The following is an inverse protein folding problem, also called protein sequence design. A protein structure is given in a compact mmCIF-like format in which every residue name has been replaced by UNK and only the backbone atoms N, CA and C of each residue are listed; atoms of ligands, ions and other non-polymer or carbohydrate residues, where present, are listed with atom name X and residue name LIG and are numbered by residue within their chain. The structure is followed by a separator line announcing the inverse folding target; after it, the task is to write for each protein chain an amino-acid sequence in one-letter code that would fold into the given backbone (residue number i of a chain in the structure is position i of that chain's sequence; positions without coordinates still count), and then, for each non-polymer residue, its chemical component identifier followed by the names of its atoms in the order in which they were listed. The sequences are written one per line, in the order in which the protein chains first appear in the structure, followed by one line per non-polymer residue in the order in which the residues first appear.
data_IF_549554385003
#
_entry.id   IF_549554385003
#
_cell.length_a   1.000
_cell.length_b   1.000
_cell.length_c   1.000
_cell.angle_alpha   90.00
_cell.angle_beta   90.00
_cell.angle_gamma   90.00
#
_symmetry.space_group_name_H-M   'P 1'
#
loop_
_entity.id
_entity.type
_entity.pdbx_description
1 polymer ?
#
# COMPACT_ATOMS: atom_id res chain seq x y z
N UNK A 1 10.08 8.20 7.45
CA UNK A 1 10.64 6.64 7.73
C UNK A 1 10.73 6.81 6.16
N UNK A 2 11.74 6.31 5.68
CA UNK A 2 12.22 6.39 4.10
C UNK A 2 11.76 5.24 4.12
N UNK A 3 11.00 4.64 2.78
CA UNK A 3 10.72 3.15 2.35
C UNK A 3 11.14 2.91 0.61
N UNK A 4 11.88 2.39 0.59
CA UNK A 4 12.64 2.08 -0.64
C UNK A 4 11.69 1.06 -1.25
N UNK A 5 10.78 1.56 -2.59
CA UNK A 5 9.72 1.10 -3.16
C UNK A 5 11.04 -0.19 -4.16
N UNK A 6 12.21 -0.31 -3.97
CA UNK A 6 12.95 -1.34 -5.12
C UNK A 6 13.22 -2.60 -4.36
N UNK A 7 12.90 -2.45 -2.58
CA UNK A 7 13.21 -3.63 -2.07
C UNK A 7 12.39 -4.45 -2.05
N UNK A 8 12.56 -5.85 -1.91
CA UNK A 8 11.57 -7.03 -1.84
C UNK A 8 12.14 -8.18 -1.26
N UNK A 9 12.94 -7.95 0.15
CA UNK A 9 13.15 -8.91 1.00
C UNK A 9 11.77 -9.44 2.19
N UNK A 10 11.28 -10.58 3.04
CA UNK A 10 11.11 -10.73 4.16
C UNK A 10 11.70 -10.22 5.50
N UNK A 11 13.08 -9.83 5.11
CA UNK A 11 13.92 -9.00 6.10
C UNK A 11 13.02 -7.30 6.28
N UNK A 12 13.23 -6.81 5.14
CA UNK A 12 12.48 -5.66 4.81
C UNK A 12 10.85 -5.01 5.21
N UNK A 13 10.21 -6.18 5.15
CA UNK A 13 9.02 -5.84 5.33
C UNK A 13 9.06 -6.11 7.12
N UNK A 14 9.50 -7.02 7.64
CA UNK A 14 10.04 -7.29 9.18
C UNK A 14 10.06 -6.10 9.74
N UNK A 15 11.27 -5.26 8.95
CA UNK A 15 11.50 -4.11 9.56
C UNK A 15 10.50 -2.87 9.56
N UNK A 16 10.09 -2.82 8.49
CA UNK A 16 9.06 -2.06 8.28
C UNK A 16 7.78 -1.79 9.21
N UNK A 17 7.48 -3.42 9.13
CA UNK A 17 6.54 -3.46 10.25
C UNK A 17 6.98 -3.55 11.99
N UNK A 18 8.75 -3.25 11.82
CA UNK A 18 8.61 -3.34 13.49
C UNK A 18 9.00 -1.45 13.73
N UNK A 19 9.01 -0.83 12.20
CA UNK A 19 9.42 0.72 12.66
C UNK A 19 7.68 1.25 12.99
N UNK A 20 7.21 0.91 12.11
CA UNK A 20 5.78 1.43 12.16
C UNK A 20 4.86 1.06 13.51
N UNK A 21 5.32 -0.29 14.35
CA UNK A 21 4.94 -0.81 15.50
C UNK A 21 5.32 0.10 16.71
N UNK A 22 6.49 1.27 16.40
CA UNK A 22 6.93 2.05 17.35
C UNK A 22 6.19 3.43 17.11
N UNK A 23 5.37 3.32 16.25
CA UNK A 23 4.38 5.04 16.03
C UNK A 23 3.42 4.73 16.97
N UNK A 24 2.65 5.48 17.30
CA UNK A 24 1.45 5.56 18.11
C UNK A 24 0.52 5.12 17.11
N UNK A 25 -1.00 4.08 17.33
CA UNK A 25 -1.41 3.81 16.08
C UNK A 25 -2.58 5.09 16.23
N UNK A 26 -2.62 5.79 16.60
CA UNK A 26 -3.13 7.33 15.84
C UNK A 26 -2.47 8.04 15.41
N UNK A 27 -1.40 8.04 14.98
CA UNK A 27 -0.35 8.95 14.35
C UNK A 27 0.06 8.24 13.48
N UNK A 28 0.26 6.61 13.24
CA UNK A 28 0.15 6.14 11.70
C UNK A 28 -0.48 6.68 10.72
N UNK A 29 -1.86 7.28 10.79
CA UNK A 29 -2.38 7.34 9.59
C UNK A 29 -1.65 8.57 8.72
N UNK A 30 -1.78 9.62 9.86
CA UNK A 30 -1.30 10.84 9.23
C UNK A 30 0.29 10.79 8.47
N UNK A 31 1.51 10.02 8.92
CA UNK A 31 2.66 9.55 8.04
C UNK A 31 3.12 8.57 7.52
N UNK A 32 2.00 7.49 7.77
CA UNK A 32 2.33 6.55 6.87
C UNK A 32 1.67 5.86 5.89
N UNK A 33 -0.29 6.16 5.72
CA UNK A 33 -0.87 6.08 4.74
C UNK A 33 -0.32 6.08 3.35
N UNK A 34 0.19 7.10 3.03
CA UNK A 34 0.44 7.61 1.70
C UNK A 34 1.67 6.92 1.53
N UNK A 35 2.99 7.13 2.04
CA UNK A 35 4.49 6.32 1.26
C UNK A 35 4.03 4.79 1.64
N UNK A 36 3.52 3.66 2.41
CA UNK A 36 3.15 2.46 2.32
C UNK A 36 2.21 2.28 1.15
N UNK A 37 1.31 3.30 1.01
CA UNK A 37 0.31 3.19 -0.05
C UNK A 37 0.65 2.84 -1.39
N UNK A 38 2.00 4.00 -1.58
CA UNK A 38 2.75 4.42 -2.77
C UNK A 38 3.66 2.91 -2.66
N UNK A 39 4.29 2.65 -1.89
CA UNK A 39 5.15 1.27 -1.87
C UNK A 39 4.33 0.00 -2.44
N UNK A 40 2.94 -0.04 -1.76
CA UNK A 40 2.34 -0.98 -2.28
C UNK A 40 1.94 -0.89 -3.67
N UNK A 41 1.71 0.11 -4.52
CA UNK A 41 1.25 0.68 -5.07
C UNK A 41 2.32 0.18 -6.37
N UNK A 42 3.17 0.64 -6.20
CA UNK A 42 4.72 0.14 -7.02
C UNK A 42 5.10 -1.40 -7.10
N UNK A 43 4.89 -1.95 -5.95
CA UNK A 43 5.09 -3.69 -5.86
C UNK A 43 3.95 -4.29 -7.14
N UNK A 44 2.41 -3.91 -6.32
CA UNK A 44 0.97 -4.04 -7.78
C UNK A 44 1.64 -4.50 -8.84
N UNK A 45 2.39 -2.88 -9.46
CA UNK A 45 2.60 -2.57 -10.82
C UNK A 45 3.60 -3.49 -11.22
N UNK A 46 4.35 -3.67 -10.55
CA UNK A 46 5.57 -4.58 -11.19
C UNK A 46 4.88 -6.29 -11.09
N UNK A 47 4.56 -6.50 -10.16
CA UNK A 47 4.21 -8.11 -10.75
C UNK A 47 2.53 -8.35 -11.90
N UNK A 48 1.80 -7.01 -11.72
CA UNK A 48 0.67 -7.49 -12.73
C UNK A 48 1.59 -6.55 -13.94
N UNK A 49 2.19 -5.79 -14.11
CA UNK A 49 2.68 -4.68 -15.32
C UNK A 49 1.34 -3.90 -15.30
N UNK A 50 0.44 -3.59 -14.55
CA UNK A 50 -0.42 -2.44 -14.18
C UNK A 50 -0.02 -1.48 -14.06
N UNK A 51 -1.10 -0.53 -14.89
CA UNK A 51 -0.86 1.19 -14.99
C UNK A 51 -1.62 1.95 -13.93
N UNK A 52 -1.22 3.41 -13.50
CA UNK A 52 -1.69 4.27 -12.68
C UNK A 52 -2.61 4.25 -13.51
N UNK A 53 -3.76 4.01 -12.99
CA UNK A 53 -5.19 5.30 -13.59
C UNK A 53 -5.22 6.52 -12.70
N UNK A 54 -4.91 7.76 -12.40
CA UNK A 54 -5.53 8.37 -11.72
C UNK A 54 -7.07 9.18 -12.30
N UNK A 55 -8.14 8.45 -11.61
CA UNK A 55 -9.02 9.06 -11.99
C UNK A 55 -9.76 10.36 -12.09
N UNK A 56 -9.45 10.45 -13.30
CA UNK A 56 -8.81 11.97 -13.91
C UNK A 56 -10.23 13.08 -14.50
N UNK A 57 -11.34 12.72 -13.76
CA UNK A 57 -12.40 13.50 -13.85
C UNK A 57 -12.49 14.81 -13.06
N UNK A 58 -11.95 15.30 -12.33
CA UNK A 58 -12.54 16.75 -11.15
C UNK A 58 -11.32 17.09 -10.77
N UNK A 59 -10.34 17.34 -11.08
CA UNK A 59 -9.31 18.41 -10.67
C UNK A 59 -9.41 17.83 -9.32
N UNK A 60 -7.95 18.41 -8.25
CA UNK A 60 -7.66 18.14 -7.55
C UNK A 60 -7.99 17.49 -5.96
N UNK A 61 -8.30 16.59 -5.95
CA UNK A 61 -9.20 16.11 -4.49
C UNK A 61 -8.42 15.09 -3.99
N UNK A 62 -8.09 15.60 -2.01
CA UNK A 62 -7.12 15.10 -1.38
C UNK A 62 -8.00 13.34 -0.59
N UNK A 63 -9.01 12.91 -1.23
CA UNK A 63 -9.12 11.63 -0.97
C UNK A 63 -9.60 10.27 -2.14
N UNK A 64 -8.57 10.88 -3.24
CA UNK A 64 -8.48 10.37 -4.20
C UNK A 64 -7.16 9.24 -4.16
N UNK A 65 -7.99 8.00 -4.46
CA UNK A 65 -7.34 6.76 -4.31
C UNK A 65 -6.93 6.29 -5.68
N UNK A 66 -5.83 6.30 -5.88
CA UNK A 66 -4.90 6.07 -7.52
C UNK A 66 -5.62 4.08 -7.33
N UNK A 67 -6.17 3.87 -8.62
CA UNK A 67 -6.16 2.54 -8.94
C UNK A 67 -4.97 2.30 -10.09
N UNK A 68 -4.96 0.90 -9.89
CA UNK A 68 -4.16 0.35 -11.14
C UNK A 68 -4.94 -0.70 -12.14
N UNK A 69 -4.45 -0.43 -13.29
CA UNK A 69 -5.59 -1.34 -13.90
C UNK A 69 -4.29 -2.25 -14.71
N UNK A 70 -4.58 -3.14 -15.00
CA UNK A 70 -3.50 -4.02 -16.02
C UNK A 70 -4.44 -4.30 -17.38
N UNK A 71 -3.53 -4.96 -18.14
CA UNK A 71 -3.73 -4.89 -19.80
C UNK A 71 -5.45 -6.07 -20.02
N UNK A 72 -5.68 -6.48 -18.81
CA UNK A 72 -6.88 -7.49 -19.04
C UNK A 72 -8.39 -6.34 -18.13
N UNK A 73 -8.09 -5.43 -17.84
CA UNK A 73 -9.11 -3.90 -17.04
C UNK A 73 -9.07 -4.36 -15.81
N UNK A 74 -8.37 -5.55 -15.17
CA UNK A 74 -8.68 -5.82 -13.78
C UNK A 74 -7.97 -4.26 -13.18
N UNK A 75 -8.81 -3.92 -11.79
CA UNK A 75 -8.74 -2.89 -11.40
C UNK A 75 -7.87 -3.63 -9.89
N UNK A 76 -7.08 -2.81 -9.11
CA UNK A 76 -6.58 -2.96 -8.21
C UNK A 76 -6.31 -1.59 -7.17
N UNK A 77 -6.88 -1.33 -6.22
CA UNK A 77 -6.32 -0.62 -4.91
C UNK A 77 -5.58 -0.92 -4.23
N UNK A 78 -4.50 0.11 -4.43
CA UNK A 78 -3.08 -0.09 -3.56
C UNK A 78 -3.32 0.09 -1.89
N UNK A 79 -4.61 1.16 -1.78
CA UNK A 79 -4.78 1.32 -0.23
C UNK A 79 -5.86 0.66 0.26
N UNK A 80 -6.42 -0.18 -0.44
CA UNK A 80 -7.24 -0.79 0.38
C UNK A 80 -7.22 -1.34 1.64
N UNK A 81 -8.43 -0.95 2.85
CA UNK A 81 -7.77 -1.11 4.10
C UNK A 81 -6.98 -0.86 4.80
N UNK A 82 -5.64 -0.27 4.14
CA UNK A 82 -4.27 0.06 4.55
C UNK A 82 -4.92 0.95 6.00
N UNK A 83 -5.46 1.65 6.30
CA UNK A 83 -5.89 2.66 7.25
C UNK A 83 -6.03 1.79 8.24
N UNK A 84 -6.96 0.53 8.36
CA UNK A 84 -7.78 -0.56 8.81
C UNK A 84 -6.75 -1.23 9.41
N UNK A 85 -5.79 -1.25 8.88
CA UNK A 85 -5.04 -2.12 9.25
C UNK A 85 -3.65 -1.31 10.20
N UNK A 86 -3.61 0.01 9.59
CA UNK A 86 -2.62 0.97 10.23
C UNK A 86 -2.88 1.05 12.13
N UNK A 87 -4.41 1.52 12.08
CA UNK A 87 -4.72 1.85 13.24
C UNK A 87 -5.13 0.30 14.27
N UNK A 88 -4.50 -1.02 13.72
CA UNK A 88 -4.40 -1.66 14.63
C UNK A 88 -3.39 -1.63 16.08
N UNK A 89 -3.55 -2.16 17.06
CA UNK A 89 -1.96 -2.34 17.95
C UNK A 89 -0.94 -2.57 18.04
N UNK A 90 -1.24 -3.87 16.70
CA UNK A 90 0.10 -4.14 16.09
C UNK A 90 -0.11 -4.51 14.52
N UNK A 91 0.46 -3.09 13.99
CA UNK A 91 0.87 -3.91 12.27
C UNK A 91 1.60 -5.15 12.01
N UNK A 92 1.01 -5.53 10.75
CA UNK A 92 2.33 -6.70 10.19
C UNK A 92 1.93 -6.82 8.84
N UNK A 93 2.89 -6.23 8.37
CA UNK A 93 3.00 -5.76 6.77
C UNK A 93 3.13 -7.00 5.96
N UNK A 94 3.74 -7.76 6.38
CA UNK A 94 3.50 -9.55 5.51
C UNK A 94 2.24 -10.33 5.50
N UNK A 95 1.15 -10.12 6.90
CA UNK A 95 0.19 -10.03 6.60
C UNK A 95 -0.61 -9.02 6.20
N UNK A 96 -0.19 -8.25 5.77
CA UNK A 96 -1.17 -7.31 4.99
C UNK A 96 -0.68 -7.59 3.78
N UNK A 97 0.07 -7.81 2.94
CA UNK A 97 0.28 -7.59 1.47
C UNK A 97 0.11 -9.70 0.92
N UNK A 98 -0.32 -10.34 2.15
CA UNK A 98 -0.78 -11.54 1.78
C UNK A 98 -2.38 -11.75 1.60
N UNK A 99 -2.87 -10.29 2.33
CA UNK A 99 -4.72 -10.09 2.08
C UNK A 99 -4.38 -9.61 0.62
N UNK A 100 -3.48 -8.59 0.31
CA UNK A 100 -3.58 -8.17 -1.18
C UNK A 100 -3.53 -9.32 -2.10
N UNK A 101 -1.92 -10.03 -1.85
CA UNK A 101 -2.20 -11.19 -2.84
C UNK A 101 -3.40 -11.94 -2.86
N UNK A 102 -3.75 -12.67 -2.15
CA UNK A 102 -5.36 -13.72 -1.89
C UNK A 102 -6.14 -12.55 -2.55
N UNK A 103 -6.40 -11.32 -2.43
CA UNK A 103 -7.68 -10.39 -3.46
C UNK A 103 -7.09 -10.42 -4.77
N UNK A 104 -5.88 -10.77 -5.50
CA UNK A 104 -4.96 -10.96 -6.34
C UNK A 104 -4.62 -9.90 -7.00
N UNK A 105 -3.95 -9.13 -6.15
CA UNK A 105 -3.14 -7.42 -6.25
C UNK A 105 -1.76 -7.80 -6.42
N UNK A 106 -0.98 -9.36 -5.59
CA UNK A 106 0.39 -8.73 -5.89
C UNK A 106 1.24 -10.30 -6.33
#
# INVERSE_FOLDING_TARGET
MEIDVNKDDASYYKEISKRVNKIDPDDRNTDLFIPLGIFIGEKIKRGTSAHWQVEKKYGYRPYFMPILIDASEKKYHPWYKLYEHLSKKKFDFDKYLTLVNSLGAL
#
